data_IF_682402886229
#
_entry.id   IF_682402886229
#
_cell.length_a   1.000
_cell.length_b   1.000
_cell.length_c   1.000
_cell.angle_alpha   90.00
_cell.angle_beta   90.00
_cell.angle_gamma   90.00
#
_symmetry.space_group_name_H-M   'P 1'
#
loop_
_entity.id
_entity.type
_entity.pdbx_description
1 polymer ?
#
# COMPACT_ATOMS: atom_id res chain seq x y z
N UNK A 1 69.35 21.81 -35.05
CA UNK A 1 68.25 22.21 -33.91
C UNK A 1 67.14 21.20 -33.13
N UNK A 2 67.92 20.46 -32.30
CA UNK A 2 66.95 19.18 -32.20
C UNK A 2 65.67 19.63 -30.78
N UNK A 3 64.68 20.12 -31.47
CA UNK A 3 63.19 20.15 -30.01
C UNK A 3 63.31 18.43 -29.42
N UNK A 4 63.75 18.64 -27.86
CA UNK A 4 63.63 17.90 -27.19
C UNK A 4 61.99 17.91 -26.78
N UNK A 5 60.86 16.76 -26.95
CA UNK A 5 59.55 17.23 -26.46
C UNK A 5 59.71 16.11 -25.55
N UNK A 6 59.69 16.92 -23.64
CA UNK A 6 59.15 16.03 -22.83
C UNK A 6 58.03 15.45 -22.44
N UNK A 7 58.07 14.17 -22.65
CA UNK A 7 56.09 13.65 -23.05
C UNK A 7 56.30 13.94 -20.99
N UNK A 8 55.35 14.79 -20.51
CA UNK A 8 54.71 14.86 -19.60
C UNK A 8 53.90 13.26 -18.65
N UNK A 9 54.71 12.51 -18.53
CA UNK A 9 54.38 10.86 -17.99
C UNK A 9 53.09 11.11 -17.14
N UNK A 10 53.03 12.37 -16.16
CA UNK A 10 52.54 12.35 -15.14
C UNK A 10 51.05 12.36 -15.69
N UNK A 11 50.64 12.99 -16.65
CA UNK A 11 49.34 13.57 -17.29
C UNK A 11 48.78 12.31 -17.86
N UNK A 12 49.63 11.36 -18.32
CA UNK A 12 49.05 9.82 -18.87
C UNK A 12 48.54 9.46 -17.94
N UNK A 13 49.40 8.93 -16.67
CA UNK A 13 49.39 8.54 -15.23
C UNK A 13 48.09 9.25 -14.56
N UNK A 14 47.64 10.42 -14.94
CA UNK A 14 46.52 10.92 -14.55
C UNK A 14 45.33 10.60 -15.02
N UNK A 15 44.98 10.78 -16.04
CA UNK A 15 44.28 10.72 -17.47
C UNK A 15 43.95 8.90 -17.15
N UNK A 16 44.88 7.99 -17.03
CA UNK A 16 44.81 6.38 -16.75
C UNK A 16 44.12 6.24 -15.47
N UNK A 17 44.75 7.05 -14.45
CA UNK A 17 43.98 6.68 -13.29
C UNK A 17 42.30 6.86 -13.36
N UNK A 18 41.96 8.38 -13.75
CA UNK A 18 40.70 8.54 -14.04
C UNK A 18 39.70 7.72 -14.80
N UNK A 19 40.32 6.77 -16.06
CA UNK A 19 39.72 5.94 -16.95
C UNK A 19 39.40 4.29 -16.02
N UNK A 20 40.57 3.77 -15.45
CA UNK A 20 40.28 2.89 -14.84
C UNK A 20 39.61 3.51 -13.61
N UNK A 21 39.30 4.50 -12.34
CA UNK A 21 38.34 4.58 -11.76
C UNK A 21 37.15 5.13 -11.96
N UNK A 22 36.67 5.49 -13.10
CA UNK A 22 35.45 5.60 -13.65
C UNK A 22 34.92 4.33 -14.57
N UNK A 23 35.94 3.30 -14.86
CA UNK A 23 35.62 1.80 -15.49
C UNK A 23 34.97 1.41 -13.54
N UNK A 24 35.92 1.59 -12.75
CA UNK A 24 35.58 0.80 -11.29
C UNK A 24 34.01 1.54 -11.01
N UNK A 25 33.76 2.50 -11.31
CA UNK A 25 32.33 2.94 -10.29
C UNK A 25 31.28 2.06 -12.01
N UNK A 26 31.49 1.98 -12.87
CA UNK A 26 30.63 1.41 -13.64
C UNK A 26 30.50 -0.37 -13.89
N UNK A 27 31.41 -0.88 -12.79
CA UNK A 27 31.25 -2.15 -12.11
C UNK A 27 30.92 -2.82 -11.31
N UNK A 28 30.43 -1.90 -10.18
CA UNK A 28 29.96 -2.05 -9.18
C UNK A 28 28.62 -1.78 -8.79
N UNK A 29 27.54 -1.75 -10.12
CA UNK A 29 26.23 -1.26 -10.02
C UNK A 29 25.52 -3.06 -10.63
N UNK A 30 26.04 -3.48 -11.17
CA UNK A 30 25.76 -4.43 -11.94
C UNK A 30 24.57 -5.12 -11.00
N UNK A 31 24.06 -5.82 -9.90
CA UNK A 31 23.79 -6.48 -9.02
C UNK A 31 22.38 -6.13 -8.34
N UNK A 32 21.90 -4.71 -8.96
CA UNK A 32 20.74 -4.11 -8.18
C UNK A 32 20.20 -3.25 -9.14
N UNK A 33 20.19 -3.16 -10.53
CA UNK A 33 19.41 -2.64 -11.54
C UNK A 33 17.99 -3.54 -11.61
N UNK A 34 17.48 -3.17 -10.58
CA UNK A 34 15.66 -3.53 -10.48
C UNK A 34 15.28 -2.27 -11.80
N UNK A 35 14.24 -3.09 -12.54
CA UNK A 35 13.65 -2.45 -13.65
C UNK A 35 12.67 -0.92 -12.50
N UNK A 36 13.82 0.53 -12.62
CA UNK A 36 12.87 1.49 -11.77
C UNK A 36 11.75 1.87 -12.86
N UNK A 37 10.30 1.73 -11.19
CA UNK A 37 9.51 2.15 -11.53
C UNK A 37 9.20 3.23 -11.94
N UNK A 38 8.58 3.95 -13.24
CA UNK A 38 8.69 4.91 -13.83
C UNK A 38 6.90 5.57 -13.27
N UNK A 39 7.01 6.53 -12.36
CA UNK A 39 6.23 6.96 -11.99
C UNK A 39 5.45 8.17 -12.29
N UNK A 40 6.32 9.50 -13.52
CA UNK A 40 6.11 10.38 -14.48
C UNK A 40 5.50 10.62 -15.67
N UNK A 41 4.30 10.70 -16.26
CA UNK A 41 3.71 10.43 -17.69
C UNK A 41 3.32 11.64 -18.30
N UNK A 42 3.44 12.29 -19.04
CA UNK A 42 3.20 13.19 -20.12
C UNK A 42 2.41 14.41 -18.91
N UNK A 43 1.55 14.77 -18.48
CA UNK A 43 1.32 15.70 -17.58
C UNK A 43 1.53 15.48 -16.27
N UNK A 44 1.32 14.47 -15.21
CA UNK A 44 1.31 13.99 -14.29
C UNK A 44 1.85 13.08 -13.09
N UNK A 45 2.23 12.76 -12.52
CA UNK A 45 2.69 12.02 -11.63
C UNK A 45 1.75 11.02 -10.97
N UNK A 46 2.11 9.40 -11.76
CA UNK A 46 1.85 8.57 -10.81
C UNK A 46 2.35 7.90 -8.96
N UNK A 47 1.66 7.60 -8.39
CA UNK A 47 2.31 7.61 -7.07
C UNK A 47 1.41 5.91 -6.74
N UNK A 48 2.36 5.13 -6.55
CA UNK A 48 1.86 3.68 -6.04
C UNK A 48 1.68 4.05 -4.80
N UNK A 49 0.92 3.60 -4.21
CA UNK A 49 0.32 3.60 -2.98
C UNK A 49 0.03 2.65 -2.35
N UNK A 50 0.69 1.53 -2.61
CA UNK A 50 0.17 -0.14 -2.45
C UNK A 50 1.58 -0.68 -1.83
N UNK A 51 1.85 -1.19 -0.93
CA UNK A 51 2.75 -1.92 -0.23
C UNK A 51 3.29 -3.15 -1.23
N UNK A 52 4.70 -3.35 -1.97
CA UNK A 52 5.07 -4.28 -2.23
C UNK A 52 4.79 -5.21 -1.18
N UNK A 53 4.30 -6.80 -1.73
CA UNK A 53 4.63 -7.92 -1.03
C UNK A 53 6.04 -8.58 -1.02
N UNK A 54 6.04 -8.58 0.17
CA UNK A 54 7.60 -10.13 0.59
C UNK A 54 7.33 -10.59 1.75
N UNK A 55 7.98 -11.79 1.76
CA UNK A 55 7.84 -12.64 3.14
C UNK A 55 7.81 -12.06 4.63
N UNK A 56 8.63 -10.72 4.36
CA UNK A 56 8.78 -10.68 5.54
C UNK A 56 8.18 -9.18 5.93
N UNK A 57 7.32 -8.75 5.31
CA UNK A 57 5.97 -7.73 5.80
C UNK A 57 4.84 -8.69 6.88
N UNK A 58 4.14 -7.26 7.67
CA UNK A 58 3.27 -8.08 8.84
C UNK A 58 2.09 -9.07 7.75
N UNK A 59 1.72 -9.94 8.90
CA UNK A 59 0.27 -10.78 8.55
C UNK A 59 -0.51 -10.39 9.70
N UNK A 60 -1.36 -10.45 9.53
CA UNK A 60 -2.82 -9.97 10.73
C UNK A 60 -2.46 -11.29 12.00
N UNK A 61 -2.20 -10.54 13.15
CA UNK A 61 -1.68 -11.77 14.54
C UNK A 61 -0.13 -12.41 14.49
N UNK A 62 0.15 -12.40 13.45
CA UNK A 62 1.37 -13.29 13.07
C UNK A 62 2.45 -12.78 13.77
N UNK A 63 3.49 -13.50 14.71
CA UNK A 63 4.69 -13.09 15.21
C UNK A 63 6.00 -13.29 13.77
N UNK A 64 5.76 -13.99 13.02
CA UNK A 64 6.15 -14.67 12.19
C UNK A 64 6.57 -14.02 10.44
N UNK A 65 5.72 -12.88 10.53
CA UNK A 65 5.30 -12.15 9.32
C UNK A 65 4.38 -12.90 7.82
N UNK A 66 4.35 -12.83 6.98
CA UNK A 66 3.32 -13.09 6.24
C UNK A 66 3.92 -14.61 5.69
N UNK A 67 5.55 -14.64 5.64
CA UNK A 67 6.12 -15.64 4.73
C UNK A 67 5.72 -16.15 3.51
N UNK A 68 6.54 -17.21 3.31
CA UNK A 68 6.50 -17.36 1.83
C UNK A 68 5.24 -17.30 1.33
N UNK A 69 5.00 -17.03 -0.11
CA UNK A 69 3.82 -17.33 -0.59
C UNK A 69 3.77 -16.50 -2.72
N UNK A 70 4.73 -17.18 -2.71
CA UNK A 70 4.74 -17.32 -4.16
C UNK A 70 5.97 -18.27 -4.59
N UNK A 71 5.40 -19.29 -5.73
CA UNK A 71 6.09 -20.27 -5.73
C UNK A 71 6.83 -20.29 -7.09
N UNK A 72 7.50 -20.85 -7.89
CA UNK A 72 8.19 -20.60 -9.37
C UNK A 72 7.42 -22.23 -9.62
N UNK A 73 6.55 -22.80 -9.79
CA UNK A 73 6.02 -24.38 -10.29
C UNK A 73 6.89 -24.93 -11.23
N UNK A 74 7.21 -23.82 -12.86
CA UNK A 74 8.06 -24.60 -13.41
C UNK A 74 8.88 -22.73 -13.86
N UNK A 75 10.29 -23.49 -14.48
CA UNK A 75 11.20 -22.71 -14.34
C UNK A 75 12.02 -22.86 -15.80
N UNK A 76 12.33 -21.97 -16.40
CA UNK A 76 13.05 -22.35 -17.53
C UNK A 76 14.03 -22.65 -17.56
N UNK A 77 15.04 -22.17 -16.34
CA UNK A 77 16.29 -22.62 -15.90
C UNK A 77 16.28 -24.41 -15.87
N UNK A 78 15.13 -24.59 -15.73
CA UNK A 78 14.92 -26.63 -16.01
C UNK A 78 14.06 -26.90 -16.81
N UNK A 79 14.41 -25.90 -17.95
CA UNK A 79 14.06 -26.92 -19.14
C UNK A 79 12.79 -26.34 -19.78
N UNK A 80 12.07 -25.56 -19.11
CA UNK A 80 10.25 -25.44 -19.23
C UNK A 80 10.14 -24.10 -20.53
N UNK A 81 9.42 -24.15 -20.93
CA UNK A 81 9.32 -22.98 -22.59
C UNK A 81 9.35 -21.88 -21.88
N UNK A 82 8.60 -21.27 -20.67
CA UNK A 82 8.54 -20.11 -19.59
C UNK A 82 8.43 -20.68 -17.93
N UNK A 83 8.62 -19.36 -17.22
CA UNK A 83 8.11 -19.55 -16.16
C UNK A 83 7.14 -19.08 -15.51
N UNK A 84 6.56 -20.08 -14.43
CA UNK A 84 5.13 -20.23 -14.09
C UNK A 84 4.86 -19.86 -12.65
N UNK A 85 4.91 -18.63 -12.29
CA UNK A 85 4.52 -18.68 -11.00
C UNK A 85 3.32 -18.75 -10.74
N UNK A 86 3.45 -19.66 -8.86
CA UNK A 86 1.75 -19.60 -8.44
C UNK A 86 1.90 -18.72 -7.33
N UNK A 87 0.58 -18.11 -6.33
CA UNK A 87 0.60 -17.74 -5.12
C UNK A 87 -0.63 -17.77 -4.19
N UNK A 88 -0.36 -18.13 -2.73
CA UNK A 88 -1.03 -18.20 -2.36
C UNK A 88 -1.18 -17.42 -0.89
N UNK A 89 -1.94 -16.51 -0.60
CA UNK A 89 -2.04 -15.57 0.74
C UNK A 89 -3.39 -15.20 1.13
N UNK A 90 -3.16 -15.02 2.45
CA UNK A 90 -4.47 -14.30 3.04
C UNK A 90 -5.00 -13.16 2.22
N UNK A 91 -6.31 -13.01 1.94
CA UNK A 91 -6.97 -12.04 1.09
C UNK A 91 -7.14 -10.57 1.68
N UNK A 92 -7.01 -10.58 3.39
CA UNK A 92 -6.73 -9.26 4.48
C UNK A 92 -5.26 -9.48 4.35
N UNK A 93 -4.35 -8.93 3.28
CA UNK A 93 -2.80 -8.56 3.76
C UNK A 93 -2.65 -7.82 2.91
N UNK A 94 -1.41 -7.10 2.95
CA UNK A 94 -0.58 -5.99 2.44
C UNK A 94 -1.54 -4.94 2.40
N UNK A 95 -1.87 -4.14 0.83
CA UNK A 95 -2.54 -3.33 0.63
C UNK A 95 -3.63 -3.86 0.11
N UNK A 96 -4.88 -3.89 0.55
CA UNK A 96 -6.71 -4.69 -0.05
C UNK A 96 -7.78 -3.58 0.60
N UNK A 97 -8.48 -4.50 -0.14
CA UNK A 97 -9.72 -3.72 0.14
C UNK A 97 -10.92 -4.80 0.98
N UNK A 98 -12.11 -4.24 1.88
CA UNK A 98 -12.47 -4.97 2.33
C UNK A 98 -14.12 -4.53 1.90
N UNK A 99 -15.19 -5.93 1.72
CA UNK A 99 -16.56 -5.26 1.17
C UNK A 99 -17.56 -5.94 2.19
N UNK A 100 -18.78 -6.05 2.22
CA UNK A 100 -19.55 -5.65 3.25
C UNK A 100 -19.42 -7.69 3.68
N UNK A 101 -19.44 -8.37 2.87
CA UNK A 101 -19.56 -9.75 2.80
C UNK A 101 -18.18 -9.90 3.64
N UNK A 102 -17.33 -9.31 4.35
CA UNK A 102 -16.24 -9.74 5.06
C UNK A 102 -16.86 -9.85 6.63
N UNK A 103 -17.59 -8.87 6.88
CA UNK A 103 -17.91 -8.91 8.17
C UNK A 103 -19.49 -9.50 8.71
N UNK A 104 -20.54 -9.36 7.54
CA UNK A 104 -22.11 -9.69 7.64
C UNK A 104 -22.38 -11.18 7.26
N UNK A 105 -22.01 -12.62 7.16
CA UNK A 105 -22.95 -13.39 6.90
C UNK A 105 -23.67 -13.67 5.66
N UNK A 106 -24.97 -12.67 6.35
CA UNK A 106 -25.95 -12.43 5.19
C UNK A 106 -25.58 -11.83 3.66
N UNK A 107 -24.45 -11.14 3.75
CA UNK A 107 -24.13 -9.83 2.65
C UNK A 107 -22.77 -11.31 1.77
N UNK A 108 -21.90 -12.22 3.01
CA UNK A 108 -21.60 -12.98 2.35
C UNK A 108 -22.66 -13.92 1.28
N UNK A 109 -23.47 -14.59 1.81
CA UNK A 109 -24.40 -14.95 0.96
C UNK A 109 -24.90 -14.52 -0.01
N UNK A 110 -25.34 -13.34 -0.04
CA UNK A 110 -25.64 -12.90 -0.86
C UNK A 110 -24.63 -11.90 -2.20
N UNK A 111 -23.37 -12.34 -1.60
CA UNK A 111 -22.67 -12.16 -3.22
C UNK A 111 -22.06 -10.61 -2.62
N UNK A 112 -22.36 -9.87 -1.78
CA UNK A 112 -21.73 -8.49 -1.76
C UNK A 112 -19.97 -8.64 -1.05
N UNK A 113 -19.30 -8.80 -2.33
CA UNK A 113 -18.36 -9.54 -2.04
C UNK A 113 -17.13 -8.48 -2.85
N UNK A 114 -15.92 -8.42 -3.02
CA UNK A 114 -15.06 -7.49 -3.65
C UNK A 114 -15.36 -7.34 -5.16
N UNK A 115 -16.00 -8.20 -5.75
CA UNK A 115 -16.02 -8.05 -7.14
C UNK A 115 -17.48 -7.24 -7.72
N UNK A 116 -18.49 -6.87 -6.43
CA UNK A 116 -19.71 -6.50 -6.30
C UNK A 116 -19.58 -4.63 -6.20
N UNK A 117 -18.31 -4.41 -5.71
CA UNK A 117 -17.87 -3.25 -5.22
C UNK A 117 -18.11 -1.87 -6.71
N UNK A 118 -18.79 -0.94 -6.18
CA UNK A 118 -18.72 0.10 -7.42
C UNK A 118 -17.38 0.57 -7.79
N UNK A 119 -17.02 0.78 -8.87
CA UNK A 119 -15.41 1.04 -9.49
C UNK A 119 -15.96 2.46 -9.52
N UNK A 120 -16.80 3.20 -9.63
CA UNK A 120 -17.18 4.58 -9.26
C UNK A 120 -17.07 5.07 -7.72
N UNK A 121 -17.03 4.45 -6.94
CA UNK A 121 -16.53 4.68 -5.82
C UNK A 121 -15.28 5.05 -5.19
N UNK A 122 -14.63 3.69 -5.98
CA UNK A 122 -13.33 2.97 -5.70
C UNK A 122 -12.10 4.22 -6.30
N UNK A 123 -12.65 5.03 -7.75
CA UNK A 123 -11.80 5.84 -8.36
C UNK A 123 -12.32 7.00 -8.41
N UNK A 124 -11.44 8.38 -8.28
CA UNK A 124 -11.94 9.82 -8.66
C UNK A 124 -11.02 10.37 -7.13
N UNK A 125 -11.78 11.68 -7.17
CA UNK A 125 -10.81 12.64 -6.49
C UNK A 125 -10.99 12.10 -4.71
N UNK A 126 -9.75 12.00 -4.11
CA UNK A 126 -9.76 12.14 -2.88
C UNK A 126 -8.55 13.04 -2.07
N UNK A 127 -9.07 12.95 -0.95
CA UNK A 127 -8.35 13.44 0.01
C UNK A 127 -7.43 13.04 1.10
N UNK A 128 -6.14 13.16 0.98
CA UNK A 128 -4.82 12.79 1.74
C UNK A 128 -5.02 13.46 3.19
N UNK A 129 -5.45 13.51 4.33
CA UNK A 129 -5.27 13.77 5.73
C UNK A 129 -4.20 13.67 6.29
N UNK A 130 -3.49 14.21 7.48
CA UNK A 130 -3.12 13.47 8.92
C UNK A 130 -3.78 13.91 9.69
N UNK A 131 -3.92 12.51 10.37
CA UNK A 131 -4.31 12.21 11.98
C UNK A 131 -3.53 12.65 13.01
N UNK A 132 -3.89 13.02 13.75
CA UNK A 132 -3.44 13.32 15.31
C UNK A 132 -2.48 12.10 15.53
N UNK A 133 -1.19 12.25 16.20
CA UNK A 133 -0.59 11.06 16.17
C UNK A 133 -0.67 10.34 18.04
N UNK A 134 -0.98 10.74 18.60
CA UNK A 134 -1.41 10.11 19.74
C UNK A 134 -3.04 9.51 20.13
N UNK A 135 -3.15 9.17 19.05
CA UNK A 135 -4.62 8.88 19.46
C UNK A 135 -5.43 8.09 18.29
N UNK A 136 -6.50 7.03 18.57
CA UNK A 136 -7.13 6.79 17.74
C UNK A 136 -8.52 7.70 16.81
N UNK A 137 -8.82 7.08 15.90
CA UNK A 137 -9.68 7.88 15.04
C UNK A 137 -10.86 8.02 15.66
N UNK A 138 -11.25 8.87 16.78
CA UNK A 138 -12.20 8.71 17.64
C UNK A 138 -13.44 9.91 16.83
N UNK A 139 -14.62 10.19 17.26
CA UNK A 139 -15.41 11.27 16.90
C UNK A 139 -15.10 12.55 17.04
N UNK A 140 -14.23 12.91 18.37
CA UNK A 140 -14.22 13.92 18.51
C UNK A 140 -12.40 14.34 17.57
N UNK A 141 -12.03 13.04 16.98
CA UNK A 141 -10.73 13.62 15.87
C UNK A 141 -10.96 13.94 15.08
N UNK A 142 -12.08 12.67 14.50
CA UNK A 142 -13.17 13.33 13.31
C UNK A 142 -13.35 14.51 12.97
N UNK A 143 -14.22 15.39 13.91
CA UNK A 143 -14.50 16.56 14.16
C UNK A 143 -13.31 17.69 13.66
N UNK A 144 -12.20 17.20 14.56
CA UNK A 144 -10.88 18.47 14.18
C UNK A 144 -10.74 18.22 13.10
N UNK A 145 -10.93 16.99 12.44
CA UNK A 145 -9.93 17.40 10.27
C UNK A 145 -10.75 18.39 9.96
N UNK A 146 -11.65 18.55 10.01
CA UNK A 146 -11.95 19.38 9.64
C UNK A 146 -12.80 18.99 7.77
N UNK A 147 -12.74 17.98 7.76
CA UNK A 147 -13.17 17.39 6.27
C UNK A 147 -14.20 17.78 5.57
N UNK A 148 -14.23 18.68 4.64
CA UNK A 148 -15.06 19.32 3.80
C UNK A 148 -16.12 18.88 3.18
N UNK A 149 -17.67 19.11 3.24
CA UNK A 149 -18.81 18.11 2.47
C UNK A 149 -18.18 18.44 1.37
N UNK A 150 -18.98 17.45 0.97
CA UNK A 150 -18.62 16.88 -1.07
C UNK A 150 -17.47 15.79 -0.75
N UNK A 151 -16.36 15.54 0.23
CA UNK A 151 -15.58 14.86 -0.09
C UNK A 151 -16.11 13.65 0.46
N UNK A 152 -15.59 12.74 -0.88
CA UNK A 152 -16.09 11.33 -0.98
C UNK A 152 -15.01 9.75 -1.05
N UNK A 153 -13.78 10.73 -0.93
CA UNK A 153 -12.62 9.70 -0.71
C UNK A 153 -11.64 10.40 0.41
N UNK A 154 -11.43 9.64 1.23
CA UNK A 154 -10.36 10.14 2.19
C UNK A 154 -9.18 8.98 2.44
N UNK A 155 -8.35 9.63 2.42
CA UNK A 155 -6.77 8.29 3.28
C UNK A 155 -6.40 8.98 4.22
N UNK A 156 -6.40 8.28 5.42
CA UNK A 156 -5.86 8.95 6.71
C UNK A 156 -4.61 8.26 6.73
N UNK A 157 -3.61 8.83 6.60
CA UNK A 157 -1.95 8.77 7.20
C UNK A 157 -2.21 8.92 9.05
N UNK A 158 -1.70 8.04 9.61
CA UNK A 158 -1.94 7.81 10.83
C UNK A 158 -0.33 7.65 11.44
N UNK A 159 -0.48 7.43 12.85
CA UNK A 159 0.57 7.21 13.64
C UNK A 159 1.71 5.89 13.18
N UNK A 160 0.96 4.72 12.39
CA UNK A 160 1.55 3.82 11.34
C UNK A 160 2.40 3.97 11.11
N UNK A 161 2.40 4.94 9.59
CA UNK A 161 3.00 5.18 8.80
C UNK A 161 4.53 5.33 9.05
N UNK A 162 4.31 6.57 10.74
CA UNK A 162 5.96 6.81 11.32
C UNK A 162 6.09 6.17 11.75
N UNK A 163 5.51 5.19 12.53
CA UNK A 163 5.90 3.94 13.06
C UNK A 163 6.53 2.72 12.15
N UNK A 164 6.34 3.08 10.72
CA UNK A 164 6.44 2.01 9.76
C UNK A 164 6.58 0.55 10.61
N UNK A 165 4.82 0.55 10.64
CA UNK A 165 4.13 -0.51 11.25
C UNK A 165 4.61 -1.90 9.91
N UNK A 166 4.26 -1.38 8.78
CA UNK A 166 3.73 -1.88 7.61
C UNK A 166 5.24 -2.56 6.91
N UNK A 167 6.66 -1.99 7.24
CA UNK A 167 7.66 -2.33 7.46
C UNK A 167 8.33 -3.58 8.69
N UNK A 168 7.65 -3.69 9.78
CA UNK A 168 7.81 -4.73 10.65
C UNK A 168 7.58 -6.39 10.09
N UNK A 169 7.99 -7.17 10.90
CA UNK A 169 7.81 -8.88 10.53
C UNK A 169 6.70 -9.29 11.16
N UNK A 170 6.59 -8.56 12.61
CA UNK A 170 5.11 -8.52 13.64
C UNK A 170 4.00 -8.14 13.71
N UNK A 171 3.15 -8.34 14.16
CA UNK A 171 1.55 -7.82 13.91
C UNK A 171 1.96 -7.10 15.24
N UNK A 172 1.54 -5.67 15.19
CA UNK A 172 1.85 -4.48 16.11
C UNK A 172 -0.05 -4.06 16.50
N UNK A 173 -0.64 -4.62 17.55
CA UNK A 173 -1.53 -4.96 17.85
C UNK A 173 -1.58 -2.99 18.96
N UNK A 174 -1.18 -1.95 18.62
CA UNK A 174 -1.08 -0.97 19.58
C UNK A 174 -1.05 0.14 17.85
N UNK A 175 -1.78 -0.48 17.05
CA UNK A 175 -1.65 0.54 15.77
C UNK A 175 -2.93 1.05 16.11
N UNK A 176 -2.56 2.58 15.27
CA UNK A 176 -4.04 3.45 15.42
C UNK A 176 -4.85 3.37 14.52
N UNK A 177 -6.13 3.22 14.71
CA UNK A 177 -7.42 2.70 13.68
C UNK A 177 -9.02 3.70 14.07
N UNK A 178 -10.03 3.34 13.40
CA UNK A 178 -11.27 3.90 14.14
C UNK A 178 -11.38 3.17 15.11
N UNK A 179 -12.50 4.08 16.27
CA UNK A 179 -12.77 3.79 17.39
C UNK A 179 -14.36 3.70 16.63
N UNK A 180 -15.56 2.73 17.45
CA UNK A 180 -16.35 2.68 17.07
C UNK A 180 -17.29 4.13 16.81
N UNK A 181 -17.14 5.04 17.56
CA UNK A 181 -18.13 6.42 17.78
C UNK A 181 -17.13 6.77 16.83
N UNK A 182 -16.13 7.03 16.16
CA UNK A 182 -15.44 7.60 14.86
C UNK A 182 -16.05 7.26 14.07
N UNK A 183 -15.90 5.90 13.64
CA UNK A 183 -16.70 5.92 12.89
C UNK A 183 -18.19 5.74 12.41
N UNK A 184 -18.94 5.85 13.44
CA UNK A 184 -20.55 5.95 13.75
C UNK A 184 -20.83 7.40 13.22
N UNK A 185 -19.88 8.61 13.71
CA UNK A 185 -19.45 9.74 13.55
C UNK A 185 -19.14 10.38 11.72
N UNK A 186 -18.59 9.65 11.07
CA UNK A 186 -18.18 9.94 9.73
C UNK A 186 -19.17 9.21 9.36
N UNK A 187 -19.82 7.93 9.38
CA UNK A 187 -20.60 7.63 8.43
C UNK A 187 -22.28 8.99 8.45
N UNK A 188 -22.60 9.22 9.79
CA UNK A 188 -23.44 10.16 9.99
C UNK A 188 -23.09 11.74 9.77
N UNK A 189 -21.91 12.01 9.49
CA UNK A 189 -22.14 13.40 9.62
C UNK A 189 -20.71 14.08 8.01
N UNK A 190 -20.72 12.97 7.44
CA UNK A 190 -19.98 13.24 6.34
C UNK A 190 -20.47 12.56 4.97
N UNK A 191 -19.94 13.00 3.84
CA UNK A 191 -20.66 12.42 2.39
C UNK A 191 -19.51 11.41 1.91
N UNK A 192 -18.31 10.89 2.52
CA UNK A 192 -17.02 10.19 3.03
C UNK A 192 -17.75 8.66 2.23
N UNK A 193 -17.31 8.06 1.36
CA UNK A 193 -17.63 6.57 0.76
C UNK A 193 -16.48 5.81 0.80
N UNK A 194 -15.53 6.03 0.73
CA UNK A 194 -14.03 5.36 0.53
C UNK A 194 -13.39 6.06 1.76
N UNK A 195 -12.75 4.93 2.74
CA UNK A 195 -11.96 5.28 3.77
C UNK A 195 -10.87 4.55 3.44
N UNK A 196 -9.84 4.89 3.30
CA UNK A 196 -8.08 4.73 3.35
C UNK A 196 -7.08 4.99 4.84
N UNK A 197 -6.94 3.52 4.92
CA UNK A 197 -5.78 3.67 6.07
C UNK A 197 -4.45 2.70 5.70
N UNK A 198 -3.18 3.56 6.52
CA UNK A 198 -2.05 2.57 6.56
C UNK A 198 -1.60 1.61 7.48
N UNK A 199 -2.38 1.25 7.84
CA UNK A 199 -2.13 -0.21 8.60
C UNK A 199 -3.22 -1.40 7.94
N UNK A 200 -3.06 -2.74 8.63
CA UNK A 200 -3.89 -4.21 8.43
C UNK A 200 -5.20 -3.91 9.00
N UNK A 201 -5.61 -2.91 9.73
CA UNK A 201 -7.28 -2.55 9.61
C UNK A 201 -7.29 -1.48 9.70
N UNK A 202 -8.79 -0.83 9.54
CA UNK A 202 -9.25 0.65 9.17
C UNK A 202 -9.29 1.07 10.95
N UNK A 203 -9.81 -0.36 11.86
CA UNK A 203 -10.74 0.04 13.18
C UNK A 203 -9.40 -0.39 14.34
N UNK A 204 -9.33 0.24 14.94
CA UNK A 204 -8.35 -0.17 16.47
C UNK A 204 -8.48 -1.11 16.80
N UNK A 205 -7.47 -1.99 17.41
CA UNK A 205 -7.73 -3.53 17.76
C UNK A 205 -8.67 -3.78 18.64
N UNK A 206 -8.69 -2.75 20.25
CA UNK A 206 -10.01 -2.86 20.48
C UNK A 206 -11.32 -2.67 20.48
N UNK A 207 -11.50 -1.92 18.87
CA UNK A 207 -12.95 -1.63 18.40
C UNK A 207 -12.79 -2.23 17.15
N UNK A 208 -12.14 -3.36 16.74
CA UNK A 208 -11.92 -4.22 15.81
C UNK A 208 -13.92 -4.65 14.94
N UNK A 209 -14.23 -5.36 15.62
CA UNK A 209 -15.55 -5.76 14.91
C UNK A 209 -16.40 -4.76 15.03
N UNK A 210 -16.69 -3.51 16.27
CA UNK A 210 -17.80 -2.76 16.32
C UNK A 210 -17.53 -1.44 14.90
N UNK A 211 -16.00 -1.21 14.86
CA UNK A 211 -16.18 -0.49 13.58
C UNK A 211 -16.01 -1.02 12.25
N UNK A 212 -15.79 -1.73 11.70
CA UNK A 212 -16.22 -2.56 10.57
C UNK A 212 -17.95 -2.73 10.52
N UNK A 213 -18.66 -2.86 11.39
CA UNK A 213 -20.03 -3.29 11.50
C UNK A 213 -20.56 -2.28 10.96
N UNK A 214 -20.36 -0.90 11.64
CA UNK A 214 -20.54 0.58 11.52
C UNK A 214 -20.06 0.81 9.84
N UNK A 215 -18.89 0.54 9.52
CA UNK A 215 -18.55 1.15 8.21
C UNK A 215 -19.53 0.48 7.37
N UNK A 216 -19.36 -1.13 7.18
CA UNK A 216 -20.19 -2.14 5.87
C UNK A 216 -21.59 -2.31 6.25
N UNK A 217 -22.23 -1.86 7.54
CA UNK A 217 -23.68 -2.17 7.27
C UNK A 217 -24.54 -1.68 6.27
N UNK A 218 -24.29 -0.81 5.94
CA UNK A 218 -24.84 0.43 4.95
C UNK A 218 -24.59 0.27 3.58
N UNK A 219 -23.34 -0.96 3.44
CA UNK A 219 -22.76 -1.08 1.92
C UNK A 219 -22.26 0.47 1.20
N UNK A 220 -22.44 0.99 1.79
CA UNK A 220 -22.06 2.66 1.04
C UNK A 220 -20.78 2.51 1.22
N UNK A 221 -19.65 2.25 2.43
CA UNK A 221 -18.32 2.88 2.53
C UNK A 221 -17.67 1.29 2.00
N UNK A 222 -16.25 1.84 1.44
CA UNK A 222 -15.44 1.17 0.98
C UNK A 222 -14.30 1.27 1.85
N UNK A 223 -13.58 0.20 2.40
CA UNK A 223 -12.75 0.03 3.29
C UNK A 223 -11.05 -0.36 2.33
N UNK A 224 -10.11 0.44 2.51
CA UNK A 224 -8.80 -0.31 2.19
C UNK A 224 -7.74 0.28 2.97
N UNK A 225 -7.29 -0.64 3.22
CA UNK A 225 -6.38 -0.84 4.27
C UNK A 225 -5.03 -1.11 3.66
N UNK A 226 -3.71 -1.01 4.61
CA UNK A 226 -2.53 -1.26 4.13
C UNK A 226 -1.85 -0.16 3.18
N UNK A 227 -2.51 1.04 3.48
CA UNK A 227 -1.74 1.74 2.63
C UNK A 227 -0.13 2.19 2.69
N UNK A 228 0.16 2.73 1.67
CA UNK A 228 2.05 3.25 1.33
C UNK A 228 1.33 4.65 1.51
N UNK A 229 1.63 5.27 2.79
CA UNK A 229 1.76 7.17 2.28
C UNK A 229 2.54 7.76 2.91
N UNK A 230 3.94 6.83 3.21
CA UNK A 230 4.64 7.71 3.82
C UNK A 230 5.31 8.56 3.21
N UNK A 231 5.49 8.60 1.83
CA UNK A 231 6.01 10.33 1.17
C UNK A 231 5.39 10.79 0.31
N UNK A 232 4.12 10.72 0.50
CA UNK A 232 2.87 11.39 -0.36
C UNK A 232 3.00 12.95 0.58
N UNK A 233 2.36 14.01 -0.20
CA UNK A 233 2.41 15.43 0.81
C UNK A 233 0.30 14.97 1.26
N UNK A 234 -0.12 16.06 2.04
CA UNK A 234 -1.46 16.08 2.50
C UNK A 234 -1.77 16.80 1.33
N UNK A 235 -2.48 16.36 0.92
CA UNK A 235 -3.83 17.32 -0.67
C UNK A 235 -5.01 16.33 -1.21
N UNK A 236 -5.23 17.05 -1.99
CA UNK A 236 -6.32 16.55 -3.00
C UNK A 236 -5.66 15.42 -3.91
N UNK A 237 -5.76 14.06 -4.79
CA UNK A 237 -5.27 13.22 -5.67
C UNK A 237 -6.57 12.77 -6.08
N UNK A 238 -6.37 11.97 -7.90
CA UNK A 238 -6.72 11.41 -7.79
C UNK A 238 -6.69 9.81 -7.44
N UNK A 239 -7.26 9.20 -6.55
CA UNK A 239 -7.33 7.98 -6.37
C UNK A 239 -7.51 6.43 -7.65
N UNK A 240 -7.17 5.71 -7.67
CA UNK A 240 -7.39 4.50 -8.89
C UNK A 240 -7.00 3.21 -8.00
N UNK A 241 -8.32 2.77 -7.45
CA UNK A 241 -8.61 1.36 -6.82
C UNK A 241 -9.34 0.26 -7.86
N UNK A 242 -8.47 -0.82 -7.99
CA UNK A 242 -8.83 -1.52 -8.94
C UNK A 242 -8.31 -3.04 -8.28
N UNK A 243 -9.45 -3.05 -7.08
CA UNK A 243 -9.53 -4.92 -6.98
C UNK A 243 -9.21 -5.90 -7.61
N UNK A 244 -8.60 -6.89 -7.03
CA UNK A 244 -8.77 -8.08 -8.03
C UNK A 244 -9.52 -8.81 -8.21
N UNK A 245 -10.72 -8.96 -9.05
CA UNK A 245 -11.59 -9.98 -9.31
C UNK A 245 -12.05 -10.92 -9.41
N UNK A 246 -11.92 -11.74 -7.91
CA UNK A 246 -12.09 -13.53 -7.85
C UNK A 246 -13.63 -13.63 -7.23
N UNK A 247 -13.85 -14.54 -8.25
CA UNK A 247 -15.42 -14.79 -8.15
C UNK A 247 -15.36 -16.45 -7.27
N UNK A 248 -15.84 -16.54 -6.85
CA UNK A 248 -15.82 -18.27 -6.18
C UNK A 248 -15.82 -18.01 -4.51
N UNK A 249 -16.32 -16.87 -4.47
CA UNK A 249 -16.25 -17.52 -2.24
C UNK A 249 -17.75 -17.96 -1.85
N UNK A 250 -18.49 -18.10 -2.90
CA UNK A 250 -19.72 -18.54 -2.82
C UNK A 250 -20.60 -19.82 -2.55
N UNK A 251 -19.27 -20.48 -3.14
CA UNK A 251 -19.58 -21.91 -3.67
C UNK A 251 -18.78 -22.46 -2.67
N UNK A 252 -19.39 -22.76 -1.32
CA UNK A 252 -19.23 -24.14 -0.39
C UNK A 252 -20.53 -24.85 -0.60
N UNK A 253 -20.20 -26.12 -0.41
CA UNK A 253 -21.39 -26.99 -0.12
C UNK A 253 -21.61 -27.04 1.18
#
# INVERSE_FOLDING_TARGET
MKMKMKHNWWQILIVIMIFVLGLACCVAEDELCGVERREEYEYGRIIDISHRYHPDMPAWESKDSLGQFVWLTRSMANGSIANFSQFKLPAHSGTHVDAPAHVFDHYFHAGYDVDSLDLQLLNGPSLLVDVPRDTNISADVMKSLNIPRGVRRVLFRTLNTFRRLMYQKEFDSSYVGFTEDGADWLVKNTDIKLVGIDYLSVAAFDHLIPAHLVFLEGREIIIVEGLKLDDVATGIYTVHCLPLRLAGLRDHP
#
